data_IF_749030643692
#
_entry.id   IF_749030643692
#
_cell.length_a   1.000
_cell.length_b   1.000
_cell.length_c   1.000
_cell.angle_alpha   90.00
_cell.angle_beta   90.00
_cell.angle_gamma   90.00
#
_symmetry.space_group_name_H-M   'P 1'
#
loop_
_entity.id
_entity.type
_entity.pdbx_description
1 polymer ?
#
# COMPACT_ATOMS: atom_id res chain seq x y z
N UNK A 1 -38.36 -17.27 6.04
CA UNK A 1 -36.88 -17.09 6.91
C UNK A 1 -36.20 -15.72 6.92
N UNK A 2 -36.21 -14.56 8.49
CA UNK A 2 -35.82 -13.31 8.49
C UNK A 2 -34.03 -13.27 7.76
N UNK A 3 -34.07 -12.08 7.91
CA UNK A 3 -32.79 -11.79 7.46
C UNK A 3 -31.55 -11.35 7.92
N UNK A 4 -31.98 -11.51 9.33
CA UNK A 4 -30.91 -11.76 10.58
C UNK A 4 -30.83 -13.35 11.07
N UNK A 5 -31.55 -13.69 10.63
CA UNK A 5 -31.53 -15.48 11.14
C UNK A 5 -30.98 -16.26 9.49
N UNK A 6 -30.39 -15.47 8.67
CA UNK A 6 -29.25 -15.84 7.57
C UNK A 6 -28.02 -15.52 7.99
N UNK A 7 -28.04 -14.15 8.40
CA UNK A 7 -26.68 -13.68 9.33
C UNK A 7 -26.17 -14.43 10.78
N UNK A 8 -27.34 -14.94 10.88
CA UNK A 8 -27.31 -15.82 12.36
C UNK A 8 -26.69 -17.02 12.38
N UNK A 9 -27.00 -17.88 11.24
CA UNK A 9 -26.36 -18.90 10.05
C UNK A 9 -25.32 -18.49 9.99
N UNK A 10 -24.91 -17.44 9.52
CA UNK A 10 -23.63 -17.16 8.81
C UNK A 10 -22.19 -16.85 10.01
N UNK A 11 -23.03 -16.90 11.37
CA UNK A 11 -22.13 -16.46 12.38
C UNK A 11 -21.96 -17.95 13.49
N UNK A 12 -23.26 -18.91 13.33
CA UNK A 12 -22.65 -20.03 14.19
C UNK A 12 -22.07 -21.32 13.35
N UNK A 13 -22.20 -21.43 12.03
CA UNK A 13 -20.88 -22.33 11.50
C UNK A 13 -21.75 -24.14 11.42
N UNK A 14 -22.67 -24.02 11.06
CA UNK A 14 -23.29 -25.62 10.53
C UNK A 14 -23.96 -25.64 9.07
N UNK A 15 -23.21 -26.64 8.01
CA UNK A 15 -23.60 -27.35 7.21
C UNK A 15 -24.18 -26.91 6.12
N UNK A 16 -23.99 -27.62 5.03
CA UNK A 16 -24.29 -26.78 4.02
C UNK A 16 -24.94 -27.51 2.46
N UNK A 17 -26.13 -28.72 2.71
CA UNK A 17 -26.34 -29.33 1.53
C UNK A 17 -27.61 -29.36 1.39
N UNK A 18 -28.58 -28.49 1.51
CA UNK A 18 -29.82 -28.32 1.06
C UNK A 18 -30.59 -26.94 0.66
N UNK A 19 -29.94 -26.17 0.16
CA UNK A 19 -30.48 -24.61 0.07
C UNK A 19 -30.14 -24.31 -1.66
N UNK A 20 -30.27 -25.17 -2.68
CA UNK A 20 -30.42 -24.77 -3.75
C UNK A 20 -31.34 -25.36 -4.74
N UNK A 21 -32.40 -25.85 -4.33
CA UNK A 21 -33.25 -26.15 -4.94
C UNK A 21 -34.72 -24.88 -4.48
N UNK A 22 -34.73 -24.46 -3.88
CA UNK A 22 -35.69 -23.42 -2.65
C UNK A 22 -35.79 -22.15 -3.25
N UNK A 23 -34.07 -21.60 -4.04
CA UNK A 23 -33.83 -20.32 -4.05
C UNK A 23 -34.27 -19.97 -5.41
N UNK A 24 -34.44 -20.49 -6.09
CA UNK A 24 -35.36 -20.49 -7.72
C UNK A 24 -36.44 -19.65 -7.55
N UNK A 25 -37.64 -20.09 -6.63
CA UNK A 25 -39.03 -19.70 -6.62
C UNK A 25 -38.98 -18.26 -6.02
N UNK A 26 -38.06 -18.02 -4.94
CA UNK A 26 -38.14 -16.55 -4.13
C UNK A 26 -37.60 -15.45 -4.73
N UNK A 27 -36.80 -15.36 -5.81
CA UNK A 27 -36.69 -14.44 -6.30
C UNK A 27 -37.28 -12.83 -6.42
N UNK A 28 -38.60 -13.43 -6.41
CA UNK A 28 -39.98 -12.55 -6.59
C UNK A 28 -40.12 -11.16 -5.66
N UNK A 29 -40.10 -12.07 -4.08
CA UNK A 29 -40.86 -11.79 -3.09
C UNK A 29 -39.80 -10.75 -1.72
N UNK A 30 -38.80 -10.09 -1.98
CA UNK A 30 -38.58 -8.92 -0.99
C UNK A 30 -37.69 -7.54 -1.29
N UNK A 31 -38.38 -6.71 -0.57
CA UNK A 31 -37.39 -5.41 -1.12
C UNK A 31 -36.02 -5.13 -0.18
N UNK A 32 -35.06 -5.64 -0.75
CA UNK A 32 -33.32 -5.63 -0.22
C UNK A 32 -33.37 -4.53 0.64
N UNK A 33 -32.81 -4.44 1.48
CA UNK A 33 -31.93 -3.28 2.29
C UNK A 33 -30.90 -2.42 1.85
N UNK A 34 -31.04 -1.27 1.92
CA UNK A 34 -30.17 -0.28 1.25
C UNK A 34 -28.41 -0.50 0.99
N UNK A 35 -27.93 -1.01 2.22
CA UNK A 35 -27.22 -2.04 2.55
C UNK A 35 -26.45 -3.38 1.51
N UNK A 36 -27.41 -3.86 1.45
CA UNK A 36 -27.40 -5.16 0.55
C UNK A 36 -27.58 -4.59 -0.89
N UNK A 37 -28.28 -3.75 -1.31
CA UNK A 37 -28.46 -3.23 -2.53
C UNK A 37 -26.97 -2.21 -2.88
N UNK A 38 -26.46 -1.72 -1.73
CA UNK A 38 -24.80 -1.30 -1.88
C UNK A 38 -23.61 -2.49 -2.59
N UNK A 39 -23.93 -3.46 -1.32
CA UNK A 39 -23.02 -4.47 -1.95
C UNK A 39 -22.88 -5.49 -3.11
N UNK A 40 -24.32 -5.80 -3.93
CA UNK A 40 -24.85 -5.92 -5.15
C UNK A 40 -23.92 -5.18 -6.03
N UNK A 41 -24.83 -3.58 -5.66
CA UNK A 41 -24.18 -2.51 -6.54
C UNK A 41 -22.22 -2.97 -6.69
N UNK A 42 -21.72 -2.95 -5.68
CA UNK A 42 -20.13 -3.19 -5.78
C UNK A 42 -20.01 -4.43 -6.71
N UNK A 43 -20.53 -5.40 -5.78
CA UNK A 43 -20.39 -6.98 -6.35
C UNK A 43 -20.44 -6.94 -8.20
N UNK A 44 -21.76 -6.24 -8.50
CA UNK A 44 -21.85 -6.03 -10.29
C UNK A 44 -20.28 -5.78 -10.99
N UNK A 45 -20.30 -4.89 -10.17
CA UNK A 45 -18.95 -3.51 -10.73
C UNK A 45 -18.06 -4.31 -11.11
N UNK A 46 -17.70 -5.07 -9.89
CA UNK A 46 -16.19 -5.66 -9.88
C UNK A 46 -16.25 -6.86 -11.16
N UNK A 47 -17.90 -7.56 -11.03
CA UNK A 47 -17.91 -8.49 -11.70
C UNK A 47 -17.85 -8.23 -13.29
N UNK A 48 -18.39 -6.52 -13.77
CA UNK A 48 -18.18 -6.70 -14.96
C UNK A 48 -16.69 -6.13 -15.26
N UNK A 49 -15.52 -5.44 -14.20
CA UNK A 49 -14.31 -5.25 -13.89
C UNK A 49 -13.84 -6.76 -14.56
N UNK A 50 -13.84 -8.05 -13.73
CA UNK A 50 -13.76 -8.85 -14.25
C UNK A 50 -13.93 -9.56 -15.43
N UNK A 51 -15.11 -9.46 -15.97
CA UNK A 51 -16.09 -9.90 -17.35
C UNK A 51 -15.07 -9.55 -18.74
N UNK A 52 -14.70 -7.96 -18.39
CA UNK A 52 -14.07 -7.20 -18.98
C UNK A 52 -12.57 -7.69 -19.31
N UNK A 53 -11.83 -7.84 -18.14
CA UNK A 53 -10.41 -7.84 -18.08
C UNK A 53 -9.83 -9.93 -18.21
N UNK A 54 -11.15 -10.91 -18.23
CA UNK A 54 -10.76 -12.12 -18.09
C UNK A 54 -10.01 -12.20 -19.49
N UNK A 55 -9.21 -12.90 -19.36
CA UNK A 55 -7.97 -13.46 -20.37
C UNK A 55 -7.79 -14.67 -20.53
N UNK A 56 -8.25 -15.57 -21.79
CA UNK A 56 -8.53 -17.09 -21.77
C UNK A 56 -7.56 -17.27 -22.31
N UNK A 57 -6.33 -18.09 -21.65
CA UNK A 57 -5.36 -18.66 -22.11
C UNK A 57 -5.39 -19.69 -23.51
N UNK A 58 -4.52 -20.45 -24.72
CA UNK A 58 -5.05 -21.18 -25.35
C UNK A 58 -4.57 -22.54 -24.93
N UNK A 59 -4.36 -22.39 -23.41
CA UNK A 59 -4.19 -23.57 -22.83
C UNK A 59 -5.02 -24.30 -21.76
N UNK A 60 -6.40 -23.34 -22.39
CA UNK A 60 -7.86 -23.66 -21.54
C UNK A 60 -7.72 -22.99 -19.95
N UNK A 61 -6.64 -22.35 -20.11
CA UNK A 61 -6.48 -21.71 -18.13
C UNK A 61 -6.81 -20.33 -19.03
N UNK A 62 -8.13 -19.82 -17.71
CA UNK A 62 -8.67 -18.19 -17.53
C UNK A 62 -7.74 -17.69 -16.11
N UNK A 63 -6.95 -16.44 -16.97
CA UNK A 63 -6.41 -15.42 -16.40
C UNK A 63 -7.59 -14.51 -15.70
N UNK A 64 -7.43 -13.98 -14.46
CA UNK A 64 -8.51 -13.15 -13.62
C UNK A 64 -7.63 -11.87 -13.27
N UNK A 65 -8.05 -10.85 -13.35
CA UNK A 65 -7.03 -9.55 -12.11
C UNK A 65 -6.99 -10.14 -10.44
N UNK A 66 -6.05 -9.94 -10.02
CA UNK A 66 -5.46 -10.28 -8.96
C UNK A 66 -5.93 -9.33 -7.95
N UNK A 67 -6.41 -8.34 -8.26
CA UNK A 67 -6.95 -7.17 -7.14
C UNK A 67 -7.34 -6.27 -7.66
N UNK A 68 -8.55 -6.00 -6.63
CA UNK A 68 -9.29 -5.34 -7.13
C UNK A 68 -9.34 -4.11 -5.86
N UNK A 69 -9.25 -2.45 -6.42
CA UNK A 69 -9.25 -1.67 -5.61
C UNK A 69 -10.40 -1.05 -5.58
N UNK A 70 -11.76 -0.56 -4.62
CA UNK A 70 -13.02 -0.26 -4.86
C UNK A 70 -12.77 1.34 -4.08
N UNK A 71 -12.92 2.03 -4.68
CA UNK A 71 -13.46 3.77 -4.34
C UNK A 71 -14.77 3.84 -4.24
N UNK A 72 -14.81 4.13 -2.73
CA UNK A 72 -16.26 4.56 -2.55
C UNK A 72 -16.52 6.51 -1.97
N UNK A 73 -17.77 6.48 -2.29
CA UNK A 73 -17.52 8.10 -2.10
C UNK A 73 -17.19 8.48 0.02
N UNK A 74 -16.99 10.02 0.10
CA UNK A 74 -16.89 10.38 0.93
C UNK A 74 -18.36 9.68 2.54
N UNK A 75 -19.19 9.88 2.09
CA UNK A 75 -20.91 9.58 2.20
C UNK A 75 -20.96 8.26 2.53
N UNK A 76 -20.39 7.41 1.58
CA UNK A 76 -20.68 5.74 1.64
C UNK A 76 -19.84 5.33 2.45
N UNK A 77 -18.45 6.36 2.60
CA UNK A 77 -17.30 5.74 3.75
C UNK A 77 -17.82 5.45 5.45
N UNK A 78 -18.16 6.93 5.42
CA UNK A 78 -18.52 7.11 7.12
C UNK A 78 -19.71 5.84 7.53
N UNK A 79 -20.70 5.83 6.56
CA UNK A 79 -21.18 4.10 7.16
C UNK A 79 -20.88 2.82 7.06
N UNK A 80 -19.44 2.83 6.55
CA UNK A 80 -19.11 1.83 6.18
C UNK A 80 -17.57 1.57 6.77
N UNK A 81 -17.41 2.11 8.05
CA UNK A 81 -16.48 1.91 9.01
C UNK A 81 -16.32 1.31 9.94
N UNK A 82 -14.92 0.63 10.37
CA UNK A 82 -14.54 -0.61 11.72
C UNK A 82 -15.38 -1.99 11.21
N UNK A 83 -16.02 -1.74 11.94
CA UNK A 83 -16.87 -3.33 12.02
C UNK A 83 -17.37 -4.07 10.62
N UNK A 84 -18.14 -2.62 9.98
CA UNK A 84 -18.56 -2.77 9.09
C UNK A 84 -18.08 -2.97 7.67
N UNK A 85 -16.77 -2.28 7.86
CA UNK A 85 -15.85 -2.36 6.50
C UNK A 85 -15.42 -3.61 6.35
N UNK A 86 -14.96 -4.42 7.39
CA UNK A 86 -14.50 -5.85 7.85
C UNK A 86 -15.37 -6.76 7.58
N UNK A 87 -16.59 -6.57 7.60
CA UNK A 87 -17.70 -7.64 7.26
C UNK A 87 -18.04 -7.53 5.90
N UNK A 88 -18.14 -5.64 4.91
CA UNK A 88 -17.95 -6.16 3.93
C UNK A 88 -17.06 -6.20 2.65
N UNK A 89 -15.63 -6.58 3.45
CA UNK A 89 -14.26 -6.59 2.86
C UNK A 89 -14.74 -8.20 2.68
N UNK A 90 -14.88 -9.10 3.78
CA UNK A 90 -15.31 -10.52 3.93
C UNK A 90 -15.92 -10.88 3.14
N UNK A 91 -17.34 -10.31 3.13
CA UNK A 91 -18.47 -10.45 2.20
C UNK A 91 -18.61 -10.38 0.63
N UNK A 92 -17.57 -9.25 0.33
CA UNK A 92 -17.10 -9.51 -1.03
C UNK A 92 -16.47 -10.31 -1.81
N UNK A 93 -15.46 -11.09 -0.37
CA UNK A 93 -14.40 -11.78 -1.10
C UNK A 93 -15.31 -13.19 -1.13
N UNK A 94 -15.77 -13.57 -0.34
CA UNK A 94 -16.77 -14.36 -0.70
C UNK A 94 -17.37 -14.95 -2.10
N UNK A 95 -18.48 -13.35 -2.15
CA UNK A 95 -19.12 -13.15 -3.04
C UNK A 95 -18.34 -13.53 -4.44
N UNK A 96 -16.87 -12.90 -4.69
CA UNK A 96 -16.46 -12.79 -5.71
C UNK A 96 -15.87 -14.48 -6.04
N UNK A 97 -15.22 -14.86 -4.91
CA UNK A 97 -15.33 -16.20 -4.96
C UNK A 97 -15.45 -17.05 -5.59
N UNK A 98 -17.01 -17.03 -5.47
CA UNK A 98 -17.95 -17.91 -5.95
C UNK A 98 -17.77 -17.52 -7.35
N UNK A 99 -18.34 -16.35 -7.69
CA UNK A 99 -18.41 -15.95 -8.93
C UNK A 99 -16.90 -15.95 -10.07
N UNK A 100 -15.66 -16.05 -9.48
CA UNK A 100 -15.07 -16.15 -10.48
C UNK A 100 -15.24 -17.81 -10.72
N UNK A 101 -15.03 -18.42 -9.40
CA UNK A 101 -15.15 -19.68 -10.07
C UNK A 101 -16.40 -20.12 -10.85
N UNK A 102 -17.54 -19.43 -10.93
CA UNK A 102 -18.83 -19.68 -12.12
C UNK A 102 -17.97 -18.96 -13.57
N UNK A 103 -17.38 -18.06 -13.43
CA UNK A 103 -17.37 -17.68 -14.87
C UNK A 103 -16.12 -18.61 -15.15
N UNK A 104 -15.41 -19.33 -14.91
CA UNK A 104 -14.07 -20.34 -15.03
C UNK A 104 -14.88 -21.31 -15.35
N UNK A 105 -16.04 -22.05 -15.02
CA UNK A 105 -16.77 -22.85 -15.35
C UNK A 105 -15.97 -24.18 -14.51
N UNK A 106 -15.69 -24.77 -16.25
CA UNK A 106 -14.82 -26.33 -15.95
C UNK A 106 -13.33 -25.77 -16.34
N UNK A 107 -12.67 -24.70 -16.49
CA UNK A 107 -11.63 -24.04 -17.32
C UNK A 107 -10.96 -23.59 -15.88
N UNK A 108 -9.90 -24.54 -15.44
CA UNK A 108 -8.75 -24.23 -14.66
C UNK A 108 -8.11 -22.97 -13.97
N UNK A 109 -9.02 -22.23 -13.37
CA UNK A 109 -8.24 -20.70 -12.89
C UNK A 109 -6.37 -20.73 -12.31
N UNK A 110 -6.06 -20.03 -12.81
CA UNK A 110 -4.53 -19.92 -12.42
C UNK A 110 -4.60 -19.02 -11.11
N UNK A 111 -5.24 -18.30 -10.82
CA UNK A 111 -5.20 -17.38 -9.69
C UNK A 111 -5.82 -17.95 -8.49
N UNK A 112 -5.42 -18.56 -7.24
CA UNK A 112 -5.68 -18.74 -6.25
C UNK A 112 -6.14 -18.14 -4.92
N UNK A 113 -5.61 -16.63 -5.33
CA UNK A 113 -6.46 -15.73 -4.38
C UNK A 113 -6.46 -13.97 -4.92
N UNK A 114 -7.65 -13.71 -4.90
CA UNK A 114 -7.61 -12.65 -5.28
C UNK A 114 -7.86 -11.73 -4.16
N UNK A 115 -7.32 -10.46 -3.63
CA UNK A 115 -6.73 -9.19 -3.11
C UNK A 115 -8.35 -8.05 -3.27
N UNK A 116 -8.72 -7.97 -2.24
CA UNK A 116 -9.45 -6.48 -2.45
C UNK A 116 -9.61 -5.26 -1.38
N UNK A 117 -9.00 -4.09 -1.63
CA UNK A 117 -8.72 -3.52 -0.77
C UNK A 117 -9.56 -2.39 -1.48
N UNK A 118 -10.56 -1.64 -0.08
CA UNK A 118 -11.59 -0.12 -0.06
C UNK A 118 -10.50 0.82 -0.11
N UNK A 119 -10.71 1.91 -0.23
CA UNK A 119 -10.27 3.24 -0.73
C UNK A 119 -11.25 4.24 -0.52
N UNK A 120 -10.99 5.62 -0.19
CA UNK A 120 -11.91 6.42 -0.10
C UNK A 120 -11.63 7.25 -1.46
N UNK A 121 -12.67 7.96 -2.23
CA UNK A 121 -11.85 9.24 -3.25
C UNK A 121 -13.19 10.24 -3.00
N UNK A 122 -12.95 11.43 -2.63
CA UNK A 122 -13.25 12.63 -1.89
C UNK A 122 -14.37 13.30 -3.42
N UNK A 123 -13.48 12.99 -4.67
CA UNK A 123 -14.15 13.25 -5.62
C UNK A 123 -15.46 12.49 -6.54
N UNK A 124 -15.60 11.86 -5.99
CA UNK A 124 -16.90 10.50 -6.15
C UNK A 124 -17.98 11.19 -5.52
N UNK A 125 -19.42 11.13 -6.44
CA UNK A 125 -20.40 11.65 -5.51
C UNK A 125 -21.13 10.18 -4.80
N UNK A 126 -22.04 10.46 -3.80
CA UNK A 126 -22.16 10.03 -3.20
C UNK A 126 -23.40 8.65 -3.80
N UNK A 127 -22.49 7.60 -3.39
CA UNK A 127 -23.41 6.02 -4.14
C UNK A 127 -22.72 5.77 -5.39
N UNK A 128 -21.92 6.48 -5.52
CA UNK A 128 -21.00 6.58 -6.99
C UNK A 128 -19.49 5.71 -6.42
N UNK A 129 -18.82 4.63 -7.00
CA UNK A 129 -18.01 3.57 -6.68
C UNK A 129 -17.19 3.61 -8.30
N UNK A 130 -15.64 3.70 -7.85
CA UNK A 130 -14.64 3.32 -9.08
C UNK A 130 -14.44 2.30 -8.87
N UNK A 131 -13.86 0.93 -9.34
CA UNK A 131 -13.17 -0.35 -9.58
C UNK A 131 -12.18 0.15 -10.78
N UNK A 132 -10.85 -0.50 -9.42
CA UNK A 132 -9.66 -0.49 -10.56
C UNK A 132 -9.48 -1.34 -10.38
N UNK A 133 -8.71 -2.25 -11.39
CA UNK A 133 -7.89 -3.61 -11.02
C UNK A 133 -6.44 -3.94 -11.41
N UNK A 134 -5.76 -5.00 -10.61
CA UNK A 134 -3.94 -4.95 -10.60
C UNK A 134 -3.68 -6.46 -11.15
N UNK A 135 -2.86 -6.45 -12.00
CA UNK A 135 -2.66 -7.76 -12.20
C UNK A 135 -1.54 -8.59 -11.69
N UNK A 136 -0.88 -7.48 -10.72
CA UNK A 136 0.26 -7.98 -9.57
C UNK A 136 -0.37 -8.75 -8.75
N UNK A 137 0.70 -10.21 -8.88
CA UNK A 137 0.66 -10.65 -7.55
C UNK A 137 0.77 -9.95 -6.04
N UNK A 138 -0.79 -10.11 -5.32
CA UNK A 138 -0.66 -9.71 -4.23
C UNK A 138 0.71 -9.06 -3.23
N UNK A 139 1.50 -8.97 -3.50
CA UNK A 139 2.93 -8.60 -2.89
C UNK A 139 2.79 -8.07 -1.20
N UNK A 140 1.41 -7.17 -1.41
CA UNK A 140 1.41 -6.84 0.08
C UNK A 140 -0.63 -6.49 -0.50
N UNK A 141 -1.03 -6.82 0.97
CA UNK A 141 -2.32 -6.60 0.77
C UNK A 141 -2.59 -4.94 2.02
N UNK A 142 -1.88 -4.13 1.62
CA UNK A 142 -1.84 -2.84 2.30
C UNK A 142 -0.50 -1.85 1.09
N UNK A 143 -1.54 -1.20 0.17
CA UNK A 143 -0.75 -0.73 -1.02
C UNK A 143 0.21 0.04 -0.67
N UNK A 144 1.29 -0.18 -1.62
CA UNK A 144 2.47 0.84 -2.05
C UNK A 144 2.80 0.69 -3.23
N UNK A 145 2.06 1.20 -3.75
CA UNK A 145 2.54 1.15 -5.82
C UNK A 145 3.89 1.96 -5.52
N UNK A 146 5.13 1.38 -5.70
CA UNK A 146 6.29 1.64 -6.03
C UNK A 146 6.52 2.41 -7.03
N UNK A 147 6.84 3.70 -7.08
CA UNK A 147 7.27 4.50 -8.68
C UNK A 147 8.82 4.42 -8.33
N UNK A 148 9.40 3.72 -8.94
CA UNK A 148 10.68 3.54 -9.46
C UNK A 148 11.65 4.96 -9.96
N UNK A 149 11.34 6.28 -9.42
CA UNK A 149 12.32 7.33 -9.09
C UNK A 149 13.45 7.03 -10.19
N UNK A 150 13.70 7.36 -11.32
CA UNK A 150 15.19 7.51 -12.33
C UNK A 150 16.07 8.17 -11.59
N UNK A 151 17.18 7.34 -10.75
CA UNK A 151 17.91 8.49 -10.17
C UNK A 151 18.35 9.58 -11.33
N UNK A 152 18.51 10.82 -10.22
CA UNK A 152 19.71 11.42 -11.56
C UNK A 152 20.72 11.87 -10.84
N UNK A 153 21.51 11.09 -11.86
CA UNK A 153 22.99 11.42 -11.87
C UNK A 153 23.78 12.69 -11.49
N UNK A 154 24.02 12.51 -10.06
CA UNK A 154 24.60 13.76 -9.18
C UNK A 154 26.19 13.64 -9.45
N UNK A 155 26.82 14.15 -10.44
CA UNK A 155 28.19 14.54 -10.92
C UNK A 155 29.21 13.55 -9.11
N UNK A 156 30.37 13.62 -8.87
CA UNK A 156 30.70 13.09 -7.70
C UNK A 156 31.59 14.90 -7.47
N UNK A 157 31.68 15.86 -6.59
CA UNK A 157 32.60 16.54 -5.95
C UNK A 157 33.69 15.66 -5.58
N UNK A 158 34.86 15.89 -6.48
CA UNK A 158 36.03 15.52 -6.44
C UNK A 158 36.61 15.55 -7.42
N UNK A 159 37.16 16.50 -8.09
CA UNK A 159 37.70 16.61 -9.71
C UNK A 159 39.05 17.81 -9.14
N UNK A 160 40.12 17.52 -9.47
CA UNK A 160 41.36 18.93 -9.73
C UNK A 160 41.07 19.67 -10.56
N UNK A 161 41.19 20.77 -10.76
CA UNK A 161 41.10 21.99 -11.65
C UNK A 161 41.51 21.37 -12.85
N UNK A 162 40.20 21.33 -13.99
CA UNK A 162 41.32 21.17 -15.54
C UNK A 162 41.51 22.27 -15.87
N UNK A 163 43.37 22.28 -16.60
CA UNK A 163 43.47 23.18 -17.42
C UNK A 163 42.87 23.77 -18.26
N UNK A 164 42.36 24.94 -18.68
CA UNK A 164 42.16 25.36 -19.85
C UNK A 164 42.79 24.78 -21.17
N UNK A 165 42.46 24.35 -22.15
CA UNK A 165 43.21 24.24 -22.96
C UNK A 165 43.02 25.66 -24.04
N UNK A 166 44.08 25.41 -24.95
CA UNK A 166 44.39 26.92 -26.01
C UNK A 166 43.60 26.83 -26.42
N UNK A 167 43.65 28.29 -26.71
CA UNK A 167 42.08 28.59 -27.85
C UNK A 167 42.74 28.28 -29.27
N UNK A 168 41.74 27.89 -29.67
CA UNK A 168 41.91 27.36 -31.40
C UNK A 168 41.44 29.06 -31.94
N UNK A 169 42.00 29.40 -32.84
CA UNK A 169 41.29 29.90 -33.65
C UNK A 169 40.53 29.64 -34.70
N UNK A 170 38.79 30.14 -34.58
CA UNK A 170 37.80 29.75 -35.85
C UNK A 170 38.00 30.69 -36.64
N UNK A 171 38.34 30.68 -37.80
CA UNK A 171 37.89 31.48 -39.09
C UNK A 171 36.44 31.92 -39.06
N UNK A 172 36.64 33.02 -39.68
CA UNK A 172 35.48 33.94 -39.32
C UNK A 172 34.93 33.42 -40.61
N UNK A 173 34.21 32.25 -41.16
CA UNK A 173 33.52 33.03 -42.50
C UNK A 173 32.34 32.42 -42.68
N UNK A 174 31.52 32.19 -41.53
CA UNK A 174 30.07 31.67 -41.46
C UNK A 174 29.17 32.84 -40.12
N UNK A 175 28.34 33.20 -41.18
CA UNK A 175 27.28 34.38 -40.27
C UNK A 175 26.09 33.38 -39.69
N UNK A 176 25.92 33.70 -38.65
CA UNK A 176 24.36 32.95 -37.57
C UNK A 176 23.22 33.36 -38.46
N UNK A 177 22.33 32.21 -37.82
CA UNK A 177 20.84 32.66 -38.27
C UNK A 177 20.32 34.10 -37.73
N UNK A 178 19.17 34.39 -37.79
CA UNK A 178 19.03 36.28 -36.88
C UNK A 178 17.85 35.34 -36.19
N UNK A 179 18.35 36.02 -34.59
CA UNK A 179 17.10 36.45 -34.09
C UNK A 179 16.03 37.14 -33.62
N UNK A 180 14.38 36.83 -33.49
CA UNK A 180 13.69 37.99 -33.40
C UNK A 180 13.67 39.50 -32.27
N UNK A 181 13.97 40.45 -32.65
CA UNK A 181 14.08 41.40 -31.70
C UNK A 181 12.87 41.82 -31.34
N UNK A 182 12.47 42.14 -30.14
CA UNK A 182 11.49 43.15 -29.67
C UNK A 182 12.04 44.01 -28.45
N UNK A 183 13.18 45.27 -28.74
CA UNK A 183 13.06 46.17 -28.09
C UNK A 183 11.26 46.89 -28.17
N UNK A 184 10.65 47.89 -26.87
CA UNK A 184 11.69 49.21 -26.22
C UNK A 184 11.23 49.60 -24.75
N UNK A 185 11.60 49.85 -23.54
CA UNK A 185 12.16 50.93 -23.46
C UNK A 185 11.16 52.11 -22.62
N UNK A 186 10.86 52.19 -21.79
CA UNK A 186 10.85 53.39 -20.43
C UNK A 186 11.11 53.30 -18.95
N UNK A 187 12.15 54.20 -18.45
CA UNK A 187 11.57 54.03 -17.21
C UNK A 187 10.89 55.47 -16.99
N UNK A 188 10.61 56.02 -16.10
CA UNK A 188 9.89 57.20 -15.67
C UNK A 188 9.73 57.61 -13.91
N UNK A 189 10.15 58.31 -13.96
CA UNK A 189 10.28 59.62 -12.72
C UNK A 189 9.39 60.04 -11.94
N UNK A 190 9.19 60.35 -10.33
CA UNK A 190 7.87 60.86 -10.08
C UNK A 190 7.91 62.45 -9.76
N UNK A 191 6.61 63.00 -9.88
CA UNK A 191 6.59 64.37 -8.79
C UNK A 191 4.83 65.13 -8.92
N UNK A 192 4.57 65.58 -7.86
CA UNK A 192 2.94 65.63 -7.26
C UNK A 192 2.34 66.83 -8.12
N UNK A 193 0.94 66.83 -8.11
CA UNK A 193 0.10 67.81 -7.95
C UNK A 193 -1.27 68.16 -7.35
N UNK A 194 -1.78 67.82 -6.02
CA UNK A 194 -3.18 67.94 -5.71
C UNK A 194 -4.00 68.87 -6.37
N UNK A 195 -5.44 69.15 -5.80
CA UNK A 195 -6.31 68.83 -4.78
C UNK A 195 -7.44 68.55 -5.24
N UNK A 196 -8.40 67.76 -4.71
CA UNK A 196 -9.37 68.12 -4.59
C UNK A 196 -10.40 67.22 -3.44
N UNK A 197 -10.65 67.67 -2.19
CA UNK A 197 -11.53 67.34 -0.97
C UNK A 197 -12.75 66.25 -1.01
N UNK A 198 -13.10 65.18 -0.86
CA UNK A 198 -14.31 65.09 0.56
C UNK A 198 -15.38 65.62 -0.06
N UNK A 199 -16.43 64.02 0.01
CA UNK A 199 -17.26 64.05 0.89
C UNK A 199 -17.84 62.52 0.91
N UNK A 200 -18.14 62.72 1.59
CA UNK A 200 -19.65 61.46 2.63
C UNK A 200 -19.04 59.94 2.63
N UNK A 201 -18.74 59.49 3.53
CA UNK A 201 -19.65 58.31 4.44
C UNK A 201 -19.11 56.48 4.00
N UNK A 202 -18.35 56.21 4.92
CA UNK A 202 -18.48 54.99 5.91
C UNK A 202 -18.46 53.66 5.12
N UNK A 203 -17.66 52.83 5.19
CA UNK A 203 -17.78 51.20 5.66
C UNK A 203 -17.01 50.17 5.02
N UNK A 204 -16.13 50.06 4.70
CA UNK A 204 -16.18 48.39 3.93
C UNK A 204 -14.52 47.69 4.51
N UNK A 205 -14.64 47.00 5.09
CA UNK A 205 -13.70 46.00 5.51
C UNK A 205 -12.52 45.38 4.70
N UNK A 206 -11.05 45.65 5.04
CA UNK A 206 -9.93 45.23 4.01
C UNK A 206 -9.79 44.67 3.44
N UNK A 207 -9.47 44.73 1.64
CA UNK A 207 -9.39 42.91 0.77
C UNK A 207 -8.80 41.90 2.08
N UNK A 208 -9.66 40.71 2.28
CA UNK A 208 -8.81 39.84 2.56
C UNK A 208 -7.50 39.30 1.61
N UNK A 209 -6.98 39.60 2.45
CA UNK A 209 -5.77 38.49 1.73
C UNK A 209 -5.61 37.35 1.67
N UNK A 210 -6.04 36.78 0.55
CA UNK A 210 -5.76 35.54 -0.23
C UNK A 210 -5.22 34.69 0.89
N UNK A 211 -5.57 33.72 1.71
CA UNK A 211 -5.69 32.28 1.94
C UNK A 211 -4.23 32.20 1.66
N UNK A 212 -3.14 32.39 3.19
CA UNK A 212 -1.81 31.44 3.54
C UNK A 212 -2.32 29.80 2.73
N UNK A 213 -1.70 29.51 1.59
CA UNK A 213 -1.39 28.21 1.39
C UNK A 213 -1.31 27.34 2.74
N UNK A 214 -2.16 26.78 3.25
CA UNK A 214 -2.16 25.65 3.99
C UNK A 214 -1.34 24.68 3.46
N UNK A 215 0.00 24.50 3.50
CA UNK A 215 1.20 23.51 3.52
C UNK A 215 0.91 22.36 3.92
N UNK A 216 -0.06 21.40 3.14
CA UNK A 216 -0.16 20.30 3.61
C UNK A 216 0.72 19.88 4.34
N UNK A 217 1.17 19.41 5.26
CA UNK A 217 2.47 19.13 6.62
C UNK A 217 2.44 17.63 6.19
N UNK A 218 2.97 17.14 5.38
CA UNK A 218 3.50 15.57 4.62
C UNK A 218 4.31 15.69 6.16
N UNK A 219 3.96 14.69 7.03
CA UNK A 219 3.98 14.44 8.34
C UNK A 219 5.30 13.26 7.35
N UNK A 220 6.05 13.43 7.51
CA UNK A 220 8.02 12.81 6.90
C UNK A 220 7.93 11.38 7.50
N UNK A 221 7.62 10.35 6.94
CA UNK A 221 7.13 8.73 7.20
C UNK A 221 8.79 8.40 8.03
N UNK A 222 8.24 8.52 9.75
CA UNK A 222 8.65 7.50 10.31
C UNK A 222 10.29 6.69 9.94
N UNK A 223 11.22 7.48 10.44
CA UNK A 223 12.58 7.18 9.58
C UNK A 223 12.67 5.52 10.59
N UNK A 224 12.47 4.34 9.72
CA UNK A 224 13.27 3.26 9.79
C UNK A 224 14.53 3.17 10.82
N UNK A 225 14.16 2.01 11.70
CA UNK A 225 15.51 2.41 12.71
C UNK A 225 16.68 1.26 11.54
N UNK A 226 15.97 0.28 11.35
CA UNK A 226 17.02 -1.33 10.59
C UNK A 226 15.94 -2.03 9.50
N UNK A 227 16.30 -2.54 8.81
CA UNK A 227 15.98 -3.00 8.08
C UNK A 227 16.08 -4.93 7.85
N UNK A 228 15.36 -5.57 8.36
CA UNK A 228 15.38 -7.07 8.43
C UNK A 228 15.46 -8.21 7.27
N UNK A 229 16.30 -9.08 6.90
CA UNK A 229 16.58 -9.32 5.85
C UNK A 229 16.65 -11.09 6.23
N UNK A 230 14.98 -11.38 5.43
CA UNK A 230 14.76 -12.70 5.91
C UNK A 230 15.40 -13.88 4.86
N UNK A 231 16.25 -14.87 4.98
CA UNK A 231 16.42 -15.77 4.03
C UNK A 231 16.10 -16.96 4.05
N UNK A 232 15.82 -17.97 3.58
CA UNK A 232 14.80 -19.29 3.00
C UNK A 232 15.68 -20.08 2.25
N UNK A 233 16.82 -21.40 2.58
CA UNK A 233 17.79 -22.14 1.35
C UNK A 233 18.68 -21.66 0.77
N UNK A 234 18.79 -20.24 1.35
CA UNK A 234 19.88 -19.57 0.07
C UNK A 234 19.63 -18.84 -0.29
N UNK A 235 17.98 -18.48 -0.61
CA UNK A 235 17.72 -17.17 -1.35
C UNK A 235 16.81 -16.31 -0.50
N UNK A 236 17.01 -14.73 -0.89
CA UNK A 236 16.40 -14.07 0.18
C UNK A 236 15.09 -13.59 -0.03
N UNK A 237 13.98 -13.74 0.66
CA UNK A 237 12.51 -14.34 0.50
C UNK A 237 11.85 -12.41 0.72
N UNK A 238 12.35 -11.94 1.53
CA UNK A 238 12.02 -10.68 1.82
C UNK A 238 13.01 -9.63 2.67
N UNK A 239 12.65 -8.58 2.48
CA UNK A 239 13.88 -7.45 3.67
C UNK A 239 12.41 -6.38 4.13
N UNK A 240 12.56 -6.18 5.23
CA UNK A 240 11.02 -5.75 6.12
C UNK A 240 12.06 -4.79 6.98
N UNK A 241 11.21 -3.42 6.54
CA UNK A 241 11.81 -2.23 7.33
C UNK A 241 10.95 -2.25 8.80
N UNK A 242 11.84 -1.93 9.66
CA UNK A 242 11.37 -1.99 11.17
C UNK A 242 11.14 -0.84 11.65
N UNK A 243 10.24 -0.40 12.49
CA UNK A 243 9.86 0.87 13.45
C UNK A 243 10.01 1.30 14.81
N UNK A 244 9.99 -0.79 15.03
CA UNK A 244 10.04 -0.51 16.33
C UNK A 244 11.19 -1.23 17.32
N UNK A 245 11.34 -0.79 18.48
CA UNK A 245 12.56 -1.12 19.32
C UNK A 245 13.15 -2.18 19.40
N UNK A 246 11.49 -3.37 19.52
CA UNK A 246 11.45 -4.68 20.10
C UNK A 246 10.69 -5.55 18.85
N UNK A 247 10.65 -6.37 17.95
CA UNK A 247 10.17 -7.25 17.93
C UNK A 247 10.03 -8.54 17.57
N UNK A 248 8.96 -9.67 17.12
CA UNK A 248 8.99 -11.04 17.89
C UNK A 248 8.89 -11.72 15.89
N UNK A 249 9.78 -12.88 16.27
CA UNK A 249 9.95 -13.37 15.27
C UNK A 249 9.13 -14.83 15.95
N UNK A 250 8.64 -15.34 14.80
CA UNK A 250 7.88 -16.93 15.02
C UNK A 250 6.97 -17.27 13.52
N UNK A 251 6.31 -18.28 14.34
CA UNK A 251 5.67 -19.38 13.09
C UNK A 251 4.31 -17.97 13.09
N UNK A 252 3.78 -17.37 14.43
CA UNK A 252 2.64 -16.63 14.69
C UNK A 252 1.38 -17.77 14.77
N UNK A 253 0.35 -17.58 15.29
CA UNK A 253 -0.79 -17.83 15.26
C UNK A 253 -1.73 -16.78 15.55
N UNK A 254 -2.78 -17.10 15.62
CA UNK A 254 -4.28 -16.23 16.16
C UNK A 254 -4.20 -16.17 17.21
N UNK A 255 -4.01 -16.65 18.49
CA UNK A 255 -3.28 -16.42 19.80
C UNK A 255 -2.57 -15.76 20.40
N UNK A 256 -1.47 -15.86 19.61
CA UNK A 256 0.28 -15.03 19.87
C UNK A 256 0.50 -14.74 18.61
N UNK A 257 0.00 -13.29 17.95
CA UNK A 257 0.74 -12.99 17.08
C UNK A 257 2.59 -12.26 17.00
N UNK A 258 3.00 -12.22 16.10
CA UNK A 258 4.45 -12.16 15.57
C UNK A 258 4.59 -11.22 14.29
N UNK A 259 5.56 -10.19 14.51
CA UNK A 259 5.83 -9.16 13.87
C UNK A 259 6.64 -9.59 12.65
N UNK A 260 7.20 -10.79 12.60
CA UNK A 260 7.57 -11.24 11.26
C UNK A 260 7.26 -12.45 11.40
N UNK A 261 6.15 -13.09 10.68
CA UNK A 261 5.64 -14.48 10.14
C UNK A 261 6.99 -15.50 9.37
N UNK A 262 7.43 -16.08 10.02
CA UNK A 262 7.81 -17.81 9.32
C UNK A 262 6.99 -19.02 9.48
N UNK A 263 5.86 -18.91 8.51
CA UNK A 263 4.86 -19.68 8.44
C UNK A 263 5.18 -21.05 8.29
N UNK A 264 5.70 -21.07 7.13
CA UNK A 264 6.32 -22.21 6.58
C UNK A 264 7.01 -23.72 6.93
N UNK A 265 7.39 -23.29 8.32
CA UNK A 265 8.28 -24.45 8.99
C UNK A 265 7.63 -24.38 10.51
N UNK A 266 7.08 -25.95 10.48
CA UNK A 266 6.41 -26.07 11.78
C UNK A 266 7.64 -26.87 13.08
N UNK A 267 8.58 -26.41 12.58
CA UNK A 267 9.46 -26.65 13.21
C UNK A 267 9.45 -25.05 14.76
N UNK A 268 9.55 -24.21 13.75
CA UNK A 268 9.49 -22.85 14.26
C UNK A 268 8.33 -22.72 15.71
N UNK A 269 8.88 -22.10 16.66
CA UNK A 269 7.93 -21.94 17.44
C UNK A 269 6.80 -20.46 17.53
N UNK A 270 6.07 -20.62 18.08
CA UNK A 270 4.88 -19.83 17.17
C UNK A 270 5.37 -18.15 18.15
N UNK A 271 6.30 -18.38 19.12
CA UNK A 271 7.15 -17.19 19.20
C UNK A 271 8.41 -17.85 19.18
N UNK A 272 9.66 -17.80 18.82
CA UNK A 272 10.69 -18.00 18.34
C UNK A 272 11.84 -16.75 18.95
N UNK A 273 12.12 -15.91 18.26
CA UNK A 273 13.00 -15.31 18.54
C UNK A 273 12.61 -13.34 19.03
N UNK A 274 13.17 -13.21 19.92
CA UNK A 274 12.67 -11.55 20.05
C UNK A 274 14.29 -10.33 19.79
N UNK A 275 13.65 -9.59 19.32
CA UNK A 275 15.01 -9.16 18.61
C UNK A 275 14.83 -7.15 19.45
N UNK A 276 15.91 -6.93 19.81
CA UNK A 276 15.61 -5.68 20.87
C UNK A 276 16.48 -4.86 20.43
N UNK A 277 16.50 -3.53 20.24
CA UNK A 277 17.29 -2.24 20.21
C UNK A 277 17.56 -1.53 20.55
N UNK A 278 18.42 -1.59 22.04
CA UNK A 278 18.78 -0.49 22.87
C UNK A 278 18.82 0.36 22.47
N UNK A 279 18.16 1.94 23.38
CA UNK A 279 18.70 3.09 23.23
C UNK A 279 19.70 3.52 22.72
N UNK A 280 21.00 2.91 23.47
CA UNK A 280 22.47 2.74 22.74
C UNK A 280 22.76 2.67 21.08
N UNK A 281 21.56 1.88 20.59
CA UNK A 281 21.82 1.30 19.38
C UNK A 281 22.28 0.02 19.05
N UNK A 282 22.85 -0.63 20.43
CA UNK A 282 22.50 -2.07 20.76
C UNK A 282 21.71 -3.21 20.00
N UNK A 283 22.17 -4.12 19.24
CA UNK A 283 21.44 -5.25 19.59
C UNK A 283 21.03 -6.22 20.31
N UNK A 284 20.14 -6.66 20.47
CA UNK A 284 20.27 -7.68 21.63
C UNK A 284 18.91 -9.02 20.93
N UNK A 285 19.26 -10.40 20.94
CA UNK A 285 18.11 -10.96 20.79
C UNK A 285 18.19 -11.97 22.04
N UNK A 286 16.87 -12.78 21.90
CA UNK A 286 16.46 -13.10 23.18
C UNK A 286 15.75 -14.21 22.26
N UNK A 287 16.25 -15.72 22.61
CA UNK A 287 15.65 -16.98 21.99
C UNK A 287 14.66 -17.53 22.54
N UNK A 288 12.95 -17.59 21.81
CA UNK A 288 11.82 -17.88 23.07
C UNK A 288 11.59 -19.20 22.67
N UNK A 289 12.18 -19.90 21.23
CA UNK A 289 11.61 -21.13 21.04
C UNK A 289 11.72 -22.09 21.34
N UNK A 290 11.34 -23.56 21.28
CA UNK A 290 11.95 -24.72 21.41
C UNK A 290 13.09 -24.81 20.66
N UNK A 291 13.03 -25.10 19.93
CA UNK A 291 14.55 -25.06 18.82
C UNK A 291 15.79 -23.87 19.14
N UNK A 292 17.13 -24.30 19.05
CA UNK A 292 17.63 -23.00 19.14
C UNK A 292 17.46 -22.27 18.20
N UNK A 293 18.17 -21.30 18.37
CA UNK A 293 18.07 -20.21 17.42
C UNK A 293 19.88 -20.04 17.35
N UNK A 294 20.55 -20.21 15.87
CA UNK A 294 22.08 -20.66 15.73
C UNK A 294 22.26 -18.75 15.43
N UNK A 295 23.88 -18.37 16.13
CA UNK A 295 24.45 -17.37 15.81
C UNK A 295 26.15 -17.77 15.52
N UNK A 296 26.41 -17.78 14.20
CA UNK A 296 27.42 -17.61 13.81
C UNK A 296 28.02 -19.15 14.35
N UNK A 297 27.13 -20.19 14.14
CA UNK A 297 27.44 -21.41 14.73
C UNK A 297 27.47 -21.88 15.90
N UNK A 298 27.15 -20.98 17.13
CA UNK A 298 26.91 -21.22 18.40
C UNK A 298 25.22 -20.62 18.45
N UNK A 299 24.67 -22.27 19.50
CA UNK A 299 23.32 -22.29 19.80
C UNK A 299 22.83 -20.89 20.72
N UNK A 300 22.05 -19.91 20.66
CA UNK A 300 21.72 -19.26 21.72
C UNK A 300 20.98 -20.06 22.57
N UNK A 301 21.28 -19.64 24.23
CA UNK A 301 20.60 -20.24 25.05
C UNK A 301 18.98 -19.51 25.19
N UNK A 302 18.02 -20.47 25.51
CA UNK A 302 16.44 -20.37 25.68
C UNK A 302 16.11 -18.94 27.08
N UNK A 303 15.79 -18.11 26.72
CA UNK A 303 15.59 -17.15 27.63
C UNK A 303 16.85 -15.63 28.00
N UNK A 304 17.61 -16.04 27.46
CA UNK A 304 18.90 -15.31 27.78
C UNK A 304 19.01 -14.25 26.87
N UNK A 305 19.41 -13.34 27.21
CA UNK A 305 19.59 -11.96 26.76
C UNK A 305 21.29 -12.42 25.81
N UNK A 306 21.49 -12.25 24.43
CA UNK A 306 22.55 -12.60 23.55
C UNK A 306 22.63 -10.89 22.99
N UNK A 307 24.07 -10.17 22.91
CA UNK A 307 24.05 -9.26 22.01
C UNK A 307 24.73 -9.56 20.90
N UNK A 308 24.02 -8.96 19.52
CA UNK A 308 24.22 -9.33 18.13
C UNK A 308 25.11 -7.96 17.33
N UNK A 309 25.45 -8.20 16.75
CA UNK A 309 26.21 -7.22 16.09
C UNK A 309 25.30 -7.22 14.31
N UNK A 310 24.89 -5.91 13.68
CA UNK A 310 24.67 -5.94 12.33
C UNK A 310 25.00 -7.13 11.17
N UNK A 311 24.51 -7.61 10.51
CA UNK A 311 25.42 -8.38 9.68
C UNK A 311 25.33 -9.98 9.83
N UNK A 312 25.22 -10.18 11.20
CA UNK A 312 25.21 -11.60 11.75
C UNK A 312 24.07 -12.87 10.89
N UNK A 313 24.48 -13.50 10.81
CA UNK A 313 23.05 -14.63 10.76
C UNK A 313 22.92 -15.31 11.91
N UNK A 314 21.45 -15.03 11.87
CA UNK A 314 20.70 -15.60 13.12
C UNK A 314 19.54 -16.75 11.98
N UNK A 315 20.80 -17.92 12.52
CA UNK A 315 19.65 -19.18 11.67
C UNK A 315 18.50 -19.31 12.85
N UNK A 316 17.14 -19.38 12.62
CA UNK A 316 15.82 -20.09 12.76
C UNK A 316 15.16 -20.94 11.96
N UNK A 317 16.08 -22.65 12.46
CA UNK A 317 15.35 -23.53 11.60
C UNK A 317 15.79 -23.73 10.44
N UNK A 318 14.79 -23.65 9.95
CA UNK A 318 15.16 -23.44 8.35
C UNK A 318 15.60 -22.06 7.20
N UNK A 319 15.10 -21.09 8.16
CA UNK A 319 14.98 -19.51 7.71
C UNK A 319 16.84 -19.05 8.58
N UNK A 320 17.30 -18.15 7.77
CA UNK A 320 18.49 -16.80 8.36
C UNK A 320 17.96 -15.86 8.29
N UNK A 321 17.92 -15.09 9.36
CA UNK A 321 17.66 -13.83 9.09
C UNK A 321 18.34 -12.45 9.42
N UNK A 322 18.91 -11.61 9.21
CA UNK A 322 19.99 -10.87 9.35
C UNK A 322 19.40 -9.23 9.33
N UNK A 323 20.54 -9.01 10.43
CA UNK A 323 20.06 -7.14 10.83
C UNK A 323 20.51 -6.52 9.87
N UNK A 324 20.28 -5.50 9.23
CA UNK A 324 20.65 -4.39 8.30
C UNK A 324 20.61 -3.28 8.82
N UNK A 325 21.73 -2.73 9.37
CA UNK A 325 21.71 -0.91 9.91
C UNK A 325 21.31 0.13 8.74
N UNK A 326 20.67 0.58 8.91
CA UNK A 326 20.39 2.04 8.08
C UNK A 326 21.66 2.76 7.46
#
# INVERSE_FOLDING_TARGET
>A
MSVLDKVRRWIDGESAELVLEEAARDAQIKPRSQAEEFIVKIAREVEDVMQKEMVPLPQGTTLIPTEYIIFLSEEDDKDWQGAKRRGLEQGLHHILAERARELAGKKKLKTKSFAIELRVDGTLDAGDLLVQHGWDEPQNPSGNTQILSRPRQTPPAGAPPRQMPPQQDYDQSIPPPPVPNFSDGQQIVPNPSSPNLRDSLHDAPPPILSEAEEMTHVNSRTAALYNLEVWRGGVRQNVVPIFRHEIVIGRGSKSKPVDIALADDPEISRRHLLIILDRTGQYSVINEGRNPTVLNNVELPIGQRVSVNPGQSLNICTYMVRIQPR
#
